data_IF_469141068189
#
_entry.id   IF_469141068189
#
_cell.length_a   1.000
_cell.length_b   1.000
_cell.length_c   1.000
_cell.angle_alpha   90.00
_cell.angle_beta   90.00
_cell.angle_gamma   90.00
#
_symmetry.space_group_name_H-M   'P 1'
#
loop_
_entity.id
_entity.type
_entity.pdbx_description
1 polymer ?
#
# COMPACT_ATOMS: atom_id res chain seq x y z
N UNK A 1 15.18 -4.89 6.56
CA UNK A 1 15.99 -4.79 5.37
C UNK A 1 14.89 -4.59 4.59
N UNK A 2 15.40 -3.38 3.73
CA UNK A 2 13.94 -3.06 2.63
C UNK A 2 14.48 -4.12 1.33
N UNK A 3 13.43 -4.76 1.05
CA UNK A 3 13.16 -5.22 -0.49
C UNK A 3 12.77 -4.36 -1.55
N UNK A 4 12.48 -3.49 -1.62
CA UNK A 4 12.38 -2.49 -2.48
C UNK A 4 11.95 -0.89 -2.17
N UNK A 5 12.65 0.01 -2.61
CA UNK A 5 12.83 1.03 -2.16
C UNK A 5 12.71 2.41 -4.12
N UNK A 6 11.87 3.55 -3.34
CA UNK A 6 11.73 4.30 -4.55
C UNK A 6 12.42 5.50 -5.02
N UNK A 7 12.51 5.47 -5.93
CA UNK A 7 13.78 7.12 -5.76
C UNK A 7 13.27 8.11 -6.82
N UNK A 8 12.71 9.22 -5.88
CA UNK A 8 11.84 10.56 -6.64
C UNK A 8 12.32 11.01 -7.63
N UNK A 9 13.67 11.11 -7.77
CA UNK A 9 14.92 12.05 -8.89
C UNK A 9 14.88 10.91 -10.27
N UNK A 10 14.59 9.77 -9.91
CA UNK A 10 14.89 8.89 -11.88
C UNK A 10 13.11 8.20 -11.38
N UNK A 11 12.26 8.66 -10.70
CA UNK A 11 10.85 7.90 -10.81
C UNK A 11 10.72 6.19 -10.93
N UNK A 12 11.64 5.49 -10.38
CA UNK A 12 12.36 4.21 -10.51
C UNK A 12 11.99 3.61 -9.07
N UNK A 13 11.92 2.11 -8.99
CA UNK A 13 11.42 1.26 -7.96
C UNK A 13 13.08 0.52 -8.35
N UNK A 14 13.66 0.15 -7.47
CA UNK A 14 14.92 -0.21 -6.90
C UNK A 14 14.69 -0.94 -5.98
N UNK A 15 15.72 -2.55 -6.22
CA UNK A 15 15.03 -3.19 -5.43
C UNK A 15 16.69 -4.55 -5.08
N UNK A 16 16.61 -4.89 -3.66
CA UNK A 16 18.18 -5.52 -2.83
C UNK A 16 18.05 -6.92 -4.23
N UNK A 17 18.99 -7.45 -3.87
CA UNK A 17 20.11 -8.85 -4.84
C UNK A 17 18.83 -9.98 -3.75
N UNK A 18 18.72 -9.64 -2.78
CA UNK A 18 18.43 -10.72 -1.82
C UNK A 18 17.11 -10.76 -2.17
N UNK A 19 15.71 -9.77 -2.82
CA UNK A 19 14.47 -9.84 -3.55
C UNK A 19 14.57 -11.25 -4.32
N UNK A 20 15.32 -11.30 -5.44
CA UNK A 20 15.56 -12.14 -5.71
C UNK A 20 15.86 -14.17 -5.65
N UNK A 21 15.85 -13.70 -4.60
CA UNK A 21 16.04 -15.40 -3.88
C UNK A 21 14.79 -15.58 -3.03
N UNK A 22 14.17 -14.98 -2.88
CA UNK A 22 13.01 -14.72 -2.17
C UNK A 22 11.78 -15.67 -3.24
N UNK A 23 11.78 -16.99 -3.44
CA UNK A 23 11.17 -17.92 -4.30
C UNK A 23 9.74 -17.12 -5.17
N UNK A 24 8.96 -16.55 -4.30
CA UNK A 24 7.78 -15.71 -4.57
C UNK A 24 8.12 -14.62 -5.86
N UNK A 25 9.08 -13.48 -5.38
CA UNK A 25 10.06 -12.65 -6.56
C UNK A 25 10.31 -13.47 -7.86
N UNK A 26 11.33 -14.56 -7.64
CA UNK A 26 12.18 -15.08 -8.39
C UNK A 26 11.22 -15.87 -9.48
N UNK A 27 10.20 -16.23 -9.26
CA UNK A 27 8.94 -16.72 -10.15
C UNK A 27 7.95 -15.90 -10.57
N UNK A 28 8.22 -14.51 -10.49
CA UNK A 28 7.82 -12.82 -10.97
C UNK A 28 8.86 -13.55 -12.36
N UNK A 29 10.19 -12.87 -11.93
CA UNK A 29 11.16 -13.25 -12.63
C UNK A 29 11.06 -14.08 -13.71
N UNK A 30 11.23 -15.13 -13.17
CA UNK A 30 11.55 -16.51 -14.14
C UNK A 30 10.75 -16.18 -15.11
N UNK A 31 9.47 -16.15 -15.16
CA UNK A 31 8.01 -16.12 -16.39
C UNK A 31 8.18 -15.37 -17.15
N UNK A 32 8.86 -14.21 -16.88
CA UNK A 32 9.03 -13.16 -17.78
C UNK A 32 9.96 -13.78 -19.05
N UNK A 33 9.74 -13.34 -19.89
CA UNK A 33 10.54 -13.91 -21.24
C UNK A 33 10.67 -12.89 -21.83
N UNK A 34 10.55 -11.74 -21.55
CA UNK A 34 11.16 -10.26 -22.34
C UNK A 34 12.53 -10.08 -22.02
N UNK A 35 13.59 -9.43 -23.01
CA UNK A 35 14.83 -9.74 -23.02
C UNK A 35 14.99 -8.06 -22.10
N UNK A 36 15.75 -8.34 -20.73
CA UNK A 36 15.85 -7.40 -19.98
C UNK A 36 14.83 -7.32 -18.81
N UNK A 37 14.08 -8.43 -18.88
CA UNK A 37 12.77 -8.78 -17.94
C UNK A 37 11.76 -7.60 -17.44
N UNK A 38 11.38 -6.69 -18.47
CA UNK A 38 10.66 -5.76 -18.56
C UNK A 38 9.11 -5.39 -17.50
N UNK A 39 8.75 -6.47 -18.06
CA UNK A 39 7.39 -6.83 -17.27
C UNK A 39 7.19 -7.03 -15.71
N UNK A 40 8.44 -8.25 -15.69
CA UNK A 40 8.55 -8.44 -14.04
C UNK A 40 9.10 -6.91 -13.64
N UNK A 41 10.03 -6.21 -14.46
CA UNK A 41 10.06 -4.97 -13.56
C UNK A 41 9.06 -4.27 -13.32
N UNK A 42 8.15 -4.52 -14.18
CA UNK A 42 6.79 -3.38 -13.70
C UNK A 42 5.58 -4.06 -12.49
N UNK A 43 6.29 -5.31 -12.69
CA UNK A 43 5.45 -5.83 -11.69
C UNK A 43 5.69 -5.89 -10.10
N UNK A 44 7.52 -5.87 -10.09
CA UNK A 44 7.98 -4.80 -8.97
C UNK A 44 7.66 -4.04 -9.02
N UNK A 45 7.50 -3.03 -9.39
CA UNK A 45 7.47 -1.81 -9.45
C UNK A 45 5.62 -1.40 -9.01
N UNK A 46 4.69 -2.46 -9.61
CA UNK A 46 3.53 -2.70 -9.18
C UNK A 46 3.21 -3.11 -7.71
N UNK A 47 4.38 -3.52 -7.35
CA UNK A 47 3.56 -4.27 -5.74
C UNK A 47 4.52 -3.12 -4.65
N UNK A 48 5.37 -2.18 -4.71
CA UNK A 48 5.65 -1.14 -4.14
C UNK A 48 4.30 -0.17 -4.01
N UNK A 49 4.34 0.38 -5.59
CA UNK A 49 3.11 1.08 -5.37
C UNK A 49 1.75 0.61 -4.93
N UNK A 50 0.99 -0.42 -5.08
CA UNK A 50 0.43 -0.53 -4.48
C UNK A 50 0.25 -0.69 -3.07
N UNK A 51 1.41 -1.69 -2.65
CA UNK A 51 1.63 -2.19 -1.11
C UNK A 51 2.40 -1.45 -0.17
N UNK A 52 3.10 -0.60 -0.48
CA UNK A 52 3.97 0.18 0.48
C UNK A 52 3.71 1.46 1.13
N UNK A 53 3.40 1.91 2.52
CA UNK A 53 2.76 2.97 3.37
C UNK A 53 3.81 4.19 2.62
N UNK A 54 4.20 4.16 1.81
CA UNK A 54 5.57 5.49 0.89
C UNK A 54 4.83 5.66 0.14
N UNK A 55 4.13 4.44 -0.41
CA UNK A 55 3.74 5.29 -1.93
C UNK A 55 2.36 6.37 -1.88
N UNK A 56 2.84 6.96 -3.22
CA UNK A 56 2.04 8.20 -3.59
C UNK A 56 0.50 7.56 -3.95
N UNK A 57 0.09 6.28 -4.08
CA UNK A 57 -0.61 5.91 -4.12
C UNK A 57 -1.72 5.54 -3.10
N UNK A 58 -0.73 5.55 -1.95
CA UNK A 58 -1.76 5.54 -1.07
C UNK A 58 -3.29 6.51 -0.53
N UNK A 59 -3.20 7.25 -1.03
CA UNK A 59 -4.53 8.36 -0.71
C UNK A 59 -5.58 7.54 -1.71
N UNK A 60 -5.49 6.55 -2.68
CA UNK A 60 -6.59 6.58 -3.16
C UNK A 60 -6.81 5.55 -2.21
N UNK A 61 -8.05 5.34 -1.73
CA UNK A 61 -8.85 4.13 -0.71
C UNK A 61 -9.52 2.94 -1.68
N UNK A 62 -10.16 3.08 -2.88
CA UNK A 62 -10.42 2.18 -3.28
C UNK A 62 -8.99 1.26 -3.98
N UNK A 63 -9.33 0.04 -3.63
CA UNK A 63 -8.47 -0.80 -4.15
C UNK A 63 -8.31 -1.14 -5.90
N UNK A 64 -9.87 -1.18 -6.41
CA UNK A 64 -9.56 -1.21 -7.96
C UNK A 64 -9.55 -0.05 -8.24
N UNK A 65 -9.46 1.14 -7.97
CA UNK A 65 -9.41 2.19 -8.47
C UNK A 65 -7.87 2.87 -8.42
N UNK A 66 -6.88 2.28 -7.75
CA UNK A 66 -5.90 1.99 -7.20
C UNK A 66 -4.83 0.95 -8.29
N UNK A 67 -5.37 0.06 -7.98
CA UNK A 67 -4.46 -0.91 -9.17
C UNK A 67 -5.34 -0.04 -10.68
N UNK A 68 -6.02 0.26 -11.23
CA UNK A 68 -5.98 1.11 -12.26
C UNK A 68 -5.02 2.41 -12.61
N UNK A 69 -5.54 3.08 -11.75
CA UNK A 69 -4.09 4.11 -11.93
C UNK A 69 -3.02 3.93 -11.95
N UNK A 70 -2.24 2.97 -10.92
CA UNK A 70 -0.96 2.28 -11.29
C UNK A 70 -0.56 1.68 -12.58
N UNK A 71 -1.39 0.45 -12.58
CA UNK A 71 -1.13 0.03 -13.99
C UNK A 71 -1.28 0.86 -15.03
N UNK A 72 -1.88 1.98 -15.18
CA UNK A 72 -2.07 3.12 -16.34
C UNK A 72 -0.41 3.67 -16.17
N UNK A 73 -0.15 4.26 -14.92
CA UNK A 73 0.93 5.05 -14.80
C UNK A 73 2.60 3.95 -15.09
N UNK A 74 2.27 2.80 -15.16
CA UNK A 74 3.39 1.75 -14.94
C UNK A 74 3.72 1.47 -16.80
N UNK A 75 2.63 1.76 -17.58
CA UNK A 75 2.28 1.57 -19.22
C UNK A 75 2.03 -0.30 -19.05
N UNK A 76 1.26 -0.68 -17.97
CA UNK A 76 0.90 -2.50 -17.64
C UNK A 76 0.10 -2.79 -19.38
N UNK A 77 0.00 -3.93 -20.18
CA UNK A 77 -1.30 -3.89 -20.56
C UNK A 77 -2.43 -4.04 -20.24
N UNK A 78 -3.26 -3.50 -21.44
CA UNK A 78 -4.93 -3.50 -20.66
C UNK A 78 -5.67 -4.88 -20.23
N UNK A 79 -5.03 -6.08 -20.64
CA UNK A 79 -5.40 -7.79 -20.53
C UNK A 79 -4.75 -7.92 -19.31
N UNK A 80 -3.45 -7.04 -18.51
CA UNK A 80 -3.06 -7.55 -17.52
C UNK A 80 -3.77 -7.18 -15.78
N UNK A 81 -3.49 -8.31 -15.40
CA UNK A 81 -4.19 -8.36 -14.08
C UNK A 81 -3.60 -9.10 -12.50
N UNK A 82 -3.64 -8.68 -11.72
CA UNK A 82 -3.12 -8.96 -10.45
C UNK A 82 -3.53 -11.12 -10.30
N UNK A 83 -2.42 -11.65 -11.08
CA UNK A 83 -2.29 -12.78 -10.89
C UNK A 83 -2.22 -13.38 -9.48
N UNK A 84 -2.57 -14.94 -8.83
CA UNK A 84 -1.69 -15.47 -7.81
C UNK A 84 -0.80 -15.11 -7.46
N UNK A 85 0.22 -15.56 -7.92
CA UNK A 85 1.87 -15.39 -8.10
C UNK A 85 2.41 -13.96 -7.63
N UNK A 86 1.60 -13.16 -8.32
CA UNK A 86 1.69 -11.56 -7.99
C UNK A 86 1.06 -11.13 -6.72
N UNK A 87 0.14 -11.82 -6.35
CA UNK A 87 -0.56 -11.40 -5.30
C UNK A 87 -0.11 -11.79 -3.94
N UNK A 88 0.49 -13.16 -4.23
CA UNK A 88 1.32 -13.87 -3.13
C UNK A 88 2.43 -12.93 -2.78
N UNK A 89 3.03 -12.23 -3.68
CA UNK A 89 4.29 -11.29 -3.94
C UNK A 89 3.92 -10.09 -2.80
N UNK A 90 3.07 -9.71 -3.25
CA UNK A 90 2.35 -8.32 -2.26
C UNK A 90 1.79 -8.71 -1.26
N UNK A 91 1.24 -9.67 -0.70
CA UNK A 91 1.05 -10.35 0.91
C UNK A 91 2.55 -10.54 1.33
N UNK A 92 3.41 -11.28 0.35
CA UNK A 92 4.46 -11.49 0.97
C UNK A 92 5.50 -9.95 1.82
N UNK A 93 5.46 -9.29 0.53
CA UNK A 93 5.92 -8.23 0.95
C UNK A 93 5.64 -7.19 2.06
N UNK A 94 4.08 -6.89 2.15
CA UNK A 94 3.05 -6.37 2.91
C UNK A 94 3.65 -6.83 4.47
N UNK A 95 3.61 -8.32 4.52
CA UNK A 95 4.32 -8.66 5.84
C UNK A 95 6.02 -8.98 6.38
N UNK A 96 6.77 -8.66 5.59
CA UNK A 96 8.05 -8.28 5.47
C UNK A 96 7.94 -6.61 5.97
N UNK A 97 7.44 -5.89 5.24
CA UNK A 97 7.37 -4.18 5.30
C UNK A 97 6.68 -3.87 6.57
N UNK A 98 6.03 -4.68 7.22
CA UNK A 98 4.79 -4.53 8.28
C UNK A 98 6.06 -4.31 9.42
N UNK A 99 5.73 -3.10 9.87
CA UNK A 99 6.05 -2.53 11.79
C UNK A 99 5.19 -3.02 12.46
N UNK A 100 5.33 -2.99 13.79
CA UNK A 100 3.76 -2.61 14.65
C UNK A 100 2.78 -1.09 14.75
N UNK A 101 4.05 -0.22 14.22
CA UNK A 101 3.29 0.85 13.92
C UNK A 101 2.34 1.04 12.75
N UNK A 102 3.46 0.18 11.96
CA UNK A 102 2.20 0.34 10.54
C UNK A 102 1.18 -0.72 10.06
N UNK A 103 1.21 -1.94 11.05
CA UNK A 103 -0.26 -2.60 10.82
C UNK A 103 -0.85 -1.72 12.14
N UNK A 104 -0.45 -0.99 13.50
CA UNK A 104 -1.86 -0.17 13.70
C UNK A 104 -2.35 1.18 13.55
N UNK A 105 -1.58 1.72 12.30
CA UNK A 105 -1.89 2.99 10.96
C UNK A 105 -3.27 2.01 10.56
N UNK A 106 -2.56 1.04 9.60
CA UNK A 106 -3.36 0.59 8.35
C UNK A 106 -4.96 -0.11 9.74
N UNK A 107 -4.54 -0.48 10.71
CA UNK A 107 -6.26 -0.66 11.51
C UNK A 107 -6.78 0.41 11.74
N UNK A 108 -6.19 1.14 11.87
CA UNK A 108 -7.25 3.09 12.04
C UNK A 108 -7.41 3.02 10.79
N UNK A 109 -6.45 3.18 10.04
CA UNK A 109 -7.01 3.70 8.58
C UNK A 109 -8.89 3.04 8.12
N UNK A 110 -8.68 1.20 8.06
CA UNK A 110 -9.81 0.52 8.02
C UNK A 110 -10.94 1.29 9.23
N UNK A 111 -10.45 1.30 10.61
CA UNK A 111 -11.33 2.12 11.47
C UNK A 111 -12.27 2.92 10.85
N UNK A 112 -11.34 4.08 10.51
CA UNK A 112 -11.76 5.35 10.59
C UNK A 112 -12.36 5.29 8.81
N UNK A 113 -12.35 4.15 8.03
CA UNK A 113 -13.31 4.28 6.85
C UNK A 113 -14.78 3.83 7.02
N UNK A 114 -14.41 2.66 7.39
CA UNK A 114 -16.12 1.63 8.52
C UNK A 114 -17.05 2.84 9.13
N UNK A 115 -16.06 3.72 9.86
CA UNK A 115 -16.67 4.68 10.47
C UNK A 115 -17.79 6.15 9.59
N UNK A 116 -16.70 6.32 8.49
CA UNK A 116 -17.19 7.28 7.47
C UNK A 116 -18.73 6.69 6.66
N UNK A 117 -18.46 5.61 6.12
CA UNK A 117 -19.40 4.20 5.39
C UNK A 117 -20.61 4.38 6.31
N UNK A 118 -19.96 4.04 8.07
CA UNK A 118 -21.64 4.10 8.24
C UNK A 118 -22.09 5.58 8.74
N UNK A 119 -21.39 6.45 8.91
CA UNK A 119 -21.71 7.74 8.68
C UNK A 119 -22.61 8.47 7.50
N UNK A 120 -22.27 8.03 6.12
CA UNK A 120 -23.06 7.84 5.14
C UNK A 120 -24.44 7.79 4.96
N UNK A 121 -25.26 6.93 5.67
CA UNK A 121 -26.22 6.73 5.46
C UNK A 121 -27.54 7.13 7.03
N UNK A 122 -27.55 8.40 7.52
CA UNK A 122 -27.76 8.71 8.32
C UNK A 122 -29.12 8.63 8.83
N UNK A 123 -29.57 8.73 7.57
CA UNK A 123 -30.71 8.80 7.63
C UNK A 123 -31.56 6.91 8.28
N UNK A 124 -31.04 5.62 7.81
CA UNK A 124 -31.37 4.72 8.48
C UNK A 124 -30.81 4.60 9.67
N UNK A 125 -29.49 5.23 10.24
CA UNK A 125 -29.33 5.46 11.57
C UNK A 125 -30.01 6.05 12.55
N UNK A 126 -30.79 6.45 11.82
CA UNK A 126 -31.83 7.41 12.91
C UNK A 126 -33.69 7.09 13.08
N UNK A 127 -33.37 5.67 11.69
CA UNK A 127 -34.71 5.27 11.82
C UNK A 127 -34.30 3.70 12.73
N UNK A 128 -33.48 3.35 12.61
CA UNK A 128 -33.01 1.93 13.54
C UNK A 128 -33.99 2.06 15.47
N UNK A 129 -34.26 0.71 15.55
CA UNK A 129 -34.67 0.78 16.50
C UNK A 129 -34.40 -0.96 17.17
N UNK A 130 -34.29 -0.54 18.68
CA UNK A 130 -34.32 -1.67 19.32
C UNK A 130 -35.67 -2.67 19.04
N UNK A 131 -35.19 -3.53 19.55
CA UNK A 131 -36.12 -4.92 19.48
C UNK A 131 -37.38 -4.41 20.74
N UNK A 132 -37.37 -3.22 21.31
CA UNK A 132 -37.87 -2.95 22.13
C UNK A 132 -38.18 -1.42 21.75
N UNK A 133 -38.25 -1.06 20.32
CA UNK A 133 -38.81 0.04 19.84
C UNK A 133 -38.04 1.08 20.60
N UNK A 134 -37.04 1.55 20.95
CA UNK A 134 -36.36 2.15 21.28
C UNK A 134 -35.16 2.60 20.15
N UNK A 135 -34.52 4.24 19.89
CA UNK A 135 -33.89 4.62 18.90
C UNK A 135 -32.54 4.12 19.30
N UNK A 136 -31.75 3.37 18.47
CA UNK A 136 -30.61 3.16 18.23
C UNK A 136 -29.68 4.34 18.48
N UNK A 137 -29.70 4.85 17.74
CA UNK A 137 -28.93 6.06 17.32
C UNK A 137 -29.72 7.75 17.23
N UNK A 138 -29.19 8.74 17.97
CA UNK A 138 -29.67 9.75 18.22
C UNK A 138 -28.88 10.80 17.23
N UNK A 139 -29.07 12.29 17.13
CA UNK A 139 -28.89 12.80 15.85
C UNK A 139 -27.75 13.54 16.65
N UNK A 140 -27.59 13.33 18.54
CA UNK A 140 -26.35 14.21 19.16
C UNK A 140 -25.57 13.18 19.04
N UNK A 141 -25.27 11.61 19.39
CA UNK A 141 -24.91 10.54 18.20
C UNK A 141 -24.24 11.10 17.79
N UNK A 142 -24.70 11.32 16.22
CA UNK A 142 -24.18 11.29 14.88
C UNK A 142 -23.07 12.83 15.03
N UNK A 143 -23.86 13.95 15.36
CA UNK A 143 -23.08 14.53 15.63
C UNK A 143 -21.93 15.24 16.24
N UNK A 144 -22.00 14.34 17.13
CA UNK A 144 -20.68 14.15 18.28
C UNK A 144 -19.56 13.38 17.54
N UNK A 145 -19.99 12.28 17.05
CA UNK A 145 -19.04 11.50 16.39
C UNK A 145 -18.73 12.29 14.77
N UNK A 146 -19.39 12.91 13.95
CA UNK A 146 -18.90 13.72 13.03
C UNK A 146 -17.99 14.47 13.23
N UNK A 147 -18.41 15.26 14.32
CA UNK A 147 -17.58 16.68 15.36
C UNK A 147 -16.24 16.07 15.04
N UNK A 148 -15.60 14.55 15.61
CA UNK A 148 -14.72 13.99 16.02
C UNK A 148 -13.83 13.27 14.90
N UNK A 149 -14.61 13.68 13.62
CA UNK A 149 -13.84 12.99 12.18
C UNK A 149 -12.53 14.20 11.68
N UNK A 150 -12.28 15.44 11.66
CA UNK A 150 -11.36 16.10 11.79
C UNK A 150 -10.23 15.95 12.13
N UNK A 151 -10.05 15.80 14.11
CA UNK A 151 -9.23 15.32 14.52
C UNK A 151 -8.33 13.89 14.44
N UNK A 152 -9.46 12.75 14.23
CA UNK A 152 -9.25 11.39 14.14
C UNK A 152 -8.41 11.57 12.14
N UNK A 153 -8.77 12.27 11.00
CA UNK A 153 -7.61 12.78 10.46
C UNK A 153 -6.64 13.37 10.92
N UNK A 154 -6.44 14.32 11.28
CA UNK A 154 -5.20 15.03 11.70
C UNK A 154 -4.20 13.72 12.57
N UNK A 155 -5.07 13.32 12.98
CA UNK A 155 -3.96 12.31 13.85
C UNK A 155 -3.62 11.64 13.18
N UNK A 156 -4.12 10.87 12.37
CA UNK A 156 -3.93 9.42 11.01
C UNK A 156 -2.46 10.58 10.42
N UNK A 157 -2.59 11.60 10.05
CA UNK A 157 -2.05 12.33 9.32
C UNK A 157 -0.34 12.46 9.72
N UNK A 158 -0.85 12.74 11.31
CA UNK A 158 0.60 12.72 12.06
C UNK A 158 1.03 11.31 12.00
N UNK A 159 0.24 10.53 12.27
CA UNK A 159 0.67 9.18 12.08
C UNK A 159 1.65 8.91 11.38
N UNK A 160 0.99 8.74 9.70
CA UNK A 160 1.80 8.53 8.94
C UNK A 160 3.36 9.25 8.84
N UNK A 161 2.74 10.46 8.88
CA UNK A 161 4.37 11.13 8.84
C UNK A 161 5.34 10.85 9.75
N UNK A 162 5.05 10.32 11.24
CA UNK A 162 6.01 9.44 12.00
C UNK A 162 6.12 8.15 11.51
N UNK A 163 5.76 7.44 11.06
CA UNK A 163 5.73 6.15 10.52
C UNK A 163 6.85 6.68 9.31
N UNK A 164 7.01 7.11 8.38
CA UNK A 164 7.55 7.79 7.26
C UNK A 164 9.09 8.10 7.36
N UNK A 165 8.79 9.10 8.45
CA UNK A 165 10.48 9.48 10.09
C UNK A 165 11.07 8.01 10.04
N UNK A 166 10.27 7.29 10.85
CA UNK A 166 10.47 5.85 11.20
C UNK A 166 10.99 4.99 10.54
N UNK A 167 10.90 4.82 9.21
CA UNK A 167 11.41 4.16 7.83
C UNK A 167 12.51 4.91 7.25
N UNK A 168 12.78 6.32 7.46
CA UNK A 168 14.08 7.19 6.88
C UNK A 168 15.32 6.64 7.92
N UNK A 169 14.81 6.70 9.33
CA UNK A 169 15.94 6.57 9.92
C UNK A 169 16.25 4.90 10.11
N UNK A 170 15.31 3.88 10.30
CA UNK A 170 15.87 2.45 9.87
C UNK A 170 16.92 2.56 8.69
N UNK A 171 16.53 3.41 7.49
CA UNK A 171 17.52 3.35 6.18
C UNK A 171 19.63 4.28 6.74
N UNK A 172 18.63 4.94 7.39
CA UNK A 172 20.40 5.85 8.01
C UNK A 172 21.36 4.61 8.44
N UNK A 173 20.92 3.32 9.54
CA UNK A 173 21.01 2.31 9.83
C UNK A 173 21.64 1.12 9.17
N UNK A 174 21.13 1.46 8.07
CA UNK A 174 21.41 -0.05 7.29
C UNK A 174 22.51 0.37 6.11
N UNK A 175 23.80 1.17 6.46
CA UNK A 175 24.41 1.61 5.61
C UNK A 175 25.84 0.40 5.16
N UNK A 176 25.16 -0.10 4.28
CA UNK A 176 25.83 -1.46 3.39
C UNK A 176 25.06 -2.22 2.48
N UNK A 177 24.09 -1.71 2.58
CA UNK A 177 22.72 -2.86 1.52
C UNK A 177 23.09 -2.17 -0.02
N UNK A 178 24.09 -2.81 -1.30
CA UNK A 178 23.82 -2.41 -2.16
C UNK A 178 22.78 -2.50 -2.79
N UNK A 179 21.77 -1.69 -3.23
CA UNK A 179 20.72 -1.38 -4.16
C UNK A 179 21.14 -1.87 -5.53
N UNK A 180 19.97 -2.94 -6.19
CA UNK A 180 20.49 -2.65 -7.29
C UNK A 180 19.39 -2.21 -8.65
N UNK A 181 19.78 -1.62 -9.28
CA UNK A 181 19.30 -0.91 -10.41
C UNK A 181 19.33 -1.16 -11.82
N UNK A 182 17.83 -2.18 -12.03
CA UNK A 182 18.28 -2.93 -12.91
C UNK A 182 18.01 -2.16 -14.56
N UNK A 183 17.70 -0.85 -14.31
CA UNK A 183 18.06 -0.23 -15.68
C UNK A 183 19.62 0.48 -15.99
N UNK A 184 20.66 0.43 -14.61
CA UNK A 184 21.95 0.72 -14.89
C UNK A 184 22.70 -0.82 -14.83
N UNK A 185 22.34 -1.34 -14.52
CA UNK A 185 22.90 -2.77 -13.82
C UNK A 185 22.59 -3.80 -14.66
N UNK A 186 21.45 -3.71 -15.42
CA UNK A 186 21.20 -5.08 -16.34
C UNK A 186 20.91 -6.59 -15.94
N UNK A 187 20.63 -7.09 -16.69
CA UNK A 187 21.45 -8.44 -16.46
C UNK A 187 21.72 -8.45 -17.61
N UNK A 188 23.12 -8.64 -16.73
CA UNK A 188 25.02 -8.78 -17.73
C UNK A 188 24.51 -9.39 -19.18
N UNK A 189 25.06 -8.38 -20.50
CA UNK A 189 25.46 -9.62 -21.51
C UNK A 189 26.00 -10.93 -21.18
N UNK A 190 25.41 -11.22 -21.27
CA UNK A 190 26.04 -13.04 -21.83
C UNK A 190 25.25 -13.18 -23.18
#
# INVERSE_FOLDING_TARGET
MRLLEFTKETYEVTFSPELLTIEVFGKLVARDKTKGKEVALKEISFIYFFADIRSDYMYITNEKDRIAEIKNDLGLPAKWVVDKDLQSAIDLYRKRSATVNSSLYESACIAAIEISEYLKDTKKLLEERTDKGAAVTNINSITGALSKVPSIMRDLTAAQTELIKEQKITEGRTKGSRTFNLYEDGFGNE
#
